data_IF_595197980366
#
_entry.id   IF_595197980366
#
_cell.length_a   1.000
_cell.length_b   1.000
_cell.length_c   1.000
_cell.angle_alpha   90.00
_cell.angle_beta   90.00
_cell.angle_gamma   90.00
#
_symmetry.space_group_name_H-M   'P 1'
#
loop_
_entity.id
_entity.type
_entity.pdbx_description
1 polymer ?
#
# COMPACT_ATOMS: atom_id res chain seq x y z
N UNK A 1 -8.02 -9.53 5.26
CA UNK A 1 -8.78 -8.65 4.11
C UNK A 1 -8.30 -9.38 2.57
N UNK A 2 -9.10 -8.68 1.47
CA UNK A 2 -9.18 -8.73 -0.06
C UNK A 2 -8.09 -7.91 -0.66
N UNK A 3 -8.08 -7.71 -1.70
CA UNK A 3 -7.59 -6.15 -2.71
C UNK A 3 -8.46 -4.99 -2.55
N UNK A 4 -8.12 -4.56 -3.74
CA UNK A 4 -8.50 -3.12 -3.87
C UNK A 4 -8.22 -2.38 -4.88
N UNK A 5 -8.27 -0.92 -4.83
CA UNK A 5 -7.61 -0.57 -6.54
C UNK A 5 -7.29 0.80 -5.53
N UNK A 6 -6.33 1.28 -5.75
CA UNK A 6 -5.49 2.39 -5.27
C UNK A 6 -5.96 3.46 -5.71
N UNK A 7 -6.42 4.27 -4.65
CA UNK A 7 -7.48 5.38 -4.84
C UNK A 7 -6.63 6.78 -4.70
N UNK A 8 -5.58 6.37 -4.22
CA UNK A 8 -4.21 8.11 -4.40
C UNK A 8 -3.10 7.22 -3.86
N UNK A 9 -2.00 7.65 -3.90
CA UNK A 9 -0.99 6.87 -3.69
C UNK A 9 0.41 8.16 -3.35
N UNK A 10 1.19 8.42 -2.28
CA UNK A 10 2.44 9.45 -2.17
C UNK A 10 3.36 8.49 -2.10
N UNK A 11 4.78 9.07 -2.80
CA UNK A 11 5.85 8.29 -2.83
C UNK A 11 6.67 8.77 -1.15
N UNK A 12 7.26 8.12 0.05
CA UNK A 12 7.86 8.96 0.58
C UNK A 12 9.29 8.75 0.34
N UNK A 13 10.20 9.86 0.34
CA UNK A 13 11.89 9.56 0.29
C UNK A 13 12.06 9.39 1.50
N UNK A 14 11.84 10.66 2.41
CA UNK A 14 12.73 10.77 4.00
C UNK A 14 11.30 9.65 4.97
N UNK A 15 11.91 9.01 5.39
CA UNK A 15 11.00 7.85 6.50
C UNK A 15 11.84 8.77 7.76
N UNK A 16 10.94 8.34 8.69
CA UNK A 16 11.71 7.96 10.04
C UNK A 16 12.29 7.20 10.44
N UNK A 17 13.32 7.54 11.54
CA UNK A 17 14.19 6.60 12.14
C UNK A 17 14.23 5.25 12.07
N UNK A 18 12.45 5.11 12.42
CA UNK A 18 12.27 3.32 12.63
C UNK A 18 12.44 2.92 11.47
N UNK A 19 11.66 3.73 10.31
CA UNK A 19 11.66 2.92 8.87
C UNK A 19 12.74 3.68 7.56
N UNK A 20 13.94 3.88 8.01
CA UNK A 20 15.01 3.97 7.40
C UNK A 20 15.40 2.84 6.28
N UNK A 21 15.36 1.85 6.91
CA UNK A 21 15.64 0.19 5.38
C UNK A 21 14.91 0.61 4.90
N UNK A 22 13.60 1.34 4.83
CA UNK A 22 12.09 0.72 3.86
C UNK A 22 12.17 2.49 2.73
N UNK A 23 13.12 3.15 3.20
CA UNK A 23 12.37 4.23 2.34
C UNK A 23 13.55 4.61 1.32
N UNK A 24 13.23 4.51 0.01
CA UNK A 24 11.99 5.35 -0.31
C UNK A 24 10.86 4.25 -0.18
N UNK A 25 9.64 4.50 0.28
CA UNK A 25 8.33 3.84 0.09
C UNK A 25 7.06 4.16 0.14
N UNK A 26 6.19 3.65 -0.70
CA UNK A 26 4.79 4.31 -1.15
C UNK A 26 3.60 3.88 -0.09
N UNK A 27 3.42 5.06 0.32
CA UNK A 27 2.30 5.15 0.76
C UNK A 27 0.51 5.57 0.12
N UNK A 28 -0.03 4.53 0.25
CA UNK A 28 -1.09 4.40 -0.48
C UNK A 28 -2.74 4.73 0.18
N UNK A 29 -3.96 4.90 -0.03
CA UNK A 29 -4.97 4.90 0.16
C UNK A 29 -5.82 3.97 -0.48
N UNK A 30 -6.09 2.54 -0.40
CA UNK A 30 -7.10 1.56 -1.49
C UNK A 30 -8.31 1.65 -0.95
N UNK A 31 -9.29 1.45 -1.64
CA UNK A 31 -10.52 1.50 -1.79
C UNK A 31 -11.04 -0.37 -1.99
N UNK A 32 -11.62 -0.65 -0.75
CA UNK A 32 -11.36 -2.06 -0.82
C UNK A 32 -12.50 -2.44 -1.76
N UNK A 33 -12.31 -3.66 -1.96
CA UNK A 33 -13.66 -4.39 -3.44
C UNK A 33 -14.79 -5.19 -2.27
N UNK A 34 -14.31 -4.89 -1.19
CA UNK A 34 -15.41 -5.50 -0.23
C UNK A 34 -16.07 -4.42 0.70
N UNK A 35 -16.86 -3.77 0.44
CA UNK A 35 -17.79 -2.69 1.26
C UNK A 35 -17.26 -1.29 0.43
N UNK A 36 -16.45 -1.10 -0.05
CA UNK A 36 -16.26 -0.02 -0.81
C UNK A 36 -15.07 1.01 0.14
N UNK A 37 -14.56 0.38 1.61
CA UNK A 37 -14.14 1.02 2.75
C UNK A 37 -12.32 1.58 1.94
N UNK A 38 -12.05 2.89 2.50
CA UNK A 38 -10.89 3.06 1.91
C UNK A 38 -10.06 3.24 3.40
N UNK A 39 -8.69 2.45 2.60
CA UNK A 39 -7.59 2.24 4.26
C UNK A 39 -6.58 3.01 3.53
N UNK A 40 -5.63 3.04 4.65
CA UNK A 40 -3.94 3.86 4.32
C UNK A 40 -3.41 2.68 4.86
N UNK A 41 -2.50 2.12 3.60
CA UNK A 41 -1.38 1.27 4.00
C UNK A 41 -0.40 1.43 3.13
N UNK A 42 0.94 0.46 2.80
CA UNK A 42 2.08 1.06 2.26
C UNK A 42 1.63 -0.14 0.95
N UNK A 43 2.78 -0.30 0.32
CA UNK A 43 3.33 -1.30 -0.37
C UNK A 43 4.02 -1.56 -0.34
N UNK A 44 4.23 -2.91 -0.53
CA UNK A 44 5.40 -3.80 0.47
C UNK A 44 6.55 -3.56 -0.89
N UNK A 45 7.68 -3.40 -0.47
CA UNK A 45 8.72 -2.75 -0.90
C UNK A 45 9.34 -3.99 -2.05
N UNK A 46 9.76 -4.31 -3.30
CA UNK A 46 9.98 -3.10 -4.60
C UNK A 46 8.67 -2.80 -5.11
N UNK A 47 7.68 -3.02 -4.62
CA UNK A 47 6.14 -3.04 -5.31
C UNK A 47 5.71 -1.70 -5.70
N UNK A 48 5.70 -1.42 -6.65
CA UNK A 48 5.09 0.42 -7.10
C UNK A 48 3.46 0.28 -8.10
N UNK A 49 2.62 1.27 -7.36
CA UNK A 49 1.11 1.19 -8.01
C UNK A 49 1.42 2.83 -8.39
N UNK A 50 0.34 2.95 -9.50
CA UNK A 50 -0.51 4.24 -9.69
C UNK A 50 -2.06 4.57 -9.20
N UNK A 51 -2.45 4.99 -9.25
CA UNK A 51 -3.78 5.65 -9.33
C UNK A 51 -4.37 4.37 -9.98
N UNK A 52 -5.88 4.23 -9.72
CA UNK A 52 -5.99 3.06 -10.38
C UNK A 52 -5.80 1.52 -10.38
N UNK A 53 -4.41 1.42 -9.78
CA UNK A 53 -4.11 0.13 -10.07
C UNK A 53 -4.66 -0.95 -9.38
N UNK A 54 -5.01 -2.42 -9.12
CA UNK A 54 -4.95 -3.29 -8.49
C UNK A 54 -4.44 -3.66 -7.73
N UNK A 55 -4.95 -3.90 -6.23
CA UNK A 55 -3.37 -4.45 -5.37
C UNK A 55 -4.64 -5.45 -4.60
N UNK A 56 -3.62 -6.23 -4.08
CA UNK A 56 -4.30 -7.44 -2.88
C UNK A 56 -3.39 -7.06 -1.78
N UNK A 57 -3.83 -7.66 -0.52
CA UNK A 57 -3.36 -7.52 0.46
C UNK A 57 -1.73 -8.47 0.64
N UNK A 58 -1.55 -8.02 1.28
CA UNK A 58 -0.03 -8.99 1.41
C UNK A 58 -0.04 -9.19 3.40
N UNK A 59 0.49 -8.10 4.23
CA UNK A 59 0.37 -8.96 5.42
C UNK A 59 0.39 -7.57 6.32
N UNK A 60 0.26 -7.56 7.54
CA UNK A 60 -0.14 -6.64 8.72
C UNK A 60 1.64 -6.37 9.27
N UNK A 61 1.77 -4.90 9.16
CA UNK A 61 3.03 -5.31 10.22
C UNK A 61 2.93 -4.01 11.19
N UNK A 62 2.63 -4.52 12.09
CA UNK A 62 2.98 -3.19 13.47
C UNK A 62 1.35 -2.59 13.35
N UNK A 63 0.31 -3.05 12.88
CA UNK A 63 -1.00 -2.31 12.51
C UNK A 63 -1.22 -1.87 11.38
N UNK A 64 0.20 -2.05 10.28
CA UNK A 64 0.06 -0.94 9.51
C UNK A 64 -0.35 -2.19 8.07
N UNK A 65 -0.74 -2.32 7.34
CA UNK A 65 -1.22 -3.18 5.91
C UNK A 65 -0.50 -3.05 5.47
N UNK A 66 0.41 -4.04 4.52
CA UNK A 66 1.14 -4.03 3.47
C UNK A 66 0.09 -4.45 2.29
N UNK A 67 0.24 -4.16 0.82
CA UNK A 67 -0.08 -4.40 -0.21
C UNK A 67 1.01 -5.04 -1.27
N UNK A 68 0.18 -5.40 -1.81
CA UNK A 68 1.62 -6.31 -3.10
C UNK A 68 0.39 -5.87 -4.44
N UNK A 69 1.61 -5.90 -5.26
CA UNK A 69 0.60 -5.56 -7.13
C UNK A 69 -0.07 -7.18 -7.30
N UNK A 70 -1.64 -7.23 -7.56
CA UNK A 70 -2.24 -7.74 -8.34
C UNK A 70 -1.38 -8.49 -9.32
N UNK A 71 -1.04 -9.75 -9.17
CA UNK A 71 -0.95 -10.67 -10.44
C UNK A 71 -1.95 -10.93 -10.82
N UNK A 72 -1.71 -10.69 -12.55
CA UNK A 72 -1.94 -10.78 -13.68
C UNK A 72 -2.43 -12.85 -14.01
#
# INVERSE_FOLDING_TARGET
>A
MSGGVIYTETLVHSAPEQFVNEAPYQLVIVTLDVGGTKITGRMNPPDRVSIGDQVDFDHDRNGTPYFKRKSA
#
